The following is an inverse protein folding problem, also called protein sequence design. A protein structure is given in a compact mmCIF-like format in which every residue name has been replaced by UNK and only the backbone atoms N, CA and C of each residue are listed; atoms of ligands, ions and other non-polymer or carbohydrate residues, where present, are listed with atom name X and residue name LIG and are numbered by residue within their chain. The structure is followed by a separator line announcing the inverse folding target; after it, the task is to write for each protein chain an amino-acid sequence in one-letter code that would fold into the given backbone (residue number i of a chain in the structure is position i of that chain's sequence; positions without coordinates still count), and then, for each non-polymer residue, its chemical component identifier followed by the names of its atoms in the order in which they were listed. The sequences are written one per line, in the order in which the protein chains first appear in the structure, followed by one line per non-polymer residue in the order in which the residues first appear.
data_IF_716233133772
#
_entry.id   IF_716233133772
#
_cell.length_a   1.000
_cell.length_b   1.000
_cell.length_c   1.000
_cell.angle_alpha   90.00
_cell.angle_beta   90.00
_cell.angle_gamma   90.00
#
_symmetry.space_group_name_H-M   'P 1'
#
loop_
_entity.id
_entity.type
_entity.pdbx_description
1 polymer ?
#
# COMPACT_ATOMS: atom_id res chain seq x y z
N UNK A 1 47.43 67.72 -55.86
CA UNK A 1 46.89 67.26 -57.13
C UNK A 1 45.86 66.24 -56.99
N UNK A 2 45.23 65.40 -57.88
CA UNK A 2 44.05 64.73 -57.95
C UNK A 2 44.49 63.01 -58.63
N UNK A 3 44.20 62.45 -58.02
CA UNK A 3 43.95 60.83 -58.69
C UNK A 3 42.91 60.37 -58.46
N UNK A 4 42.47 59.70 -59.82
CA UNK A 4 40.96 59.40 -59.93
C UNK A 4 40.84 57.62 -59.57
N UNK A 5 39.63 57.37 -58.95
CA UNK A 5 39.32 56.06 -58.75
C UNK A 5 38.99 55.68 -59.96
N UNK A 6 39.09 54.04 -60.94
CA UNK A 6 38.65 53.36 -61.66
C UNK A 6 38.24 52.31 -60.99
N UNK A 7 36.66 52.55 -61.48
CA UNK A 7 36.02 51.30 -60.43
C UNK A 7 36.49 49.86 -62.22
N UNK A 8 36.54 48.86 -61.44
CA UNK A 8 36.45 47.63 -61.83
C UNK A 8 34.77 46.72 -61.87
N UNK A 9 33.96 46.69 -62.79
CA UNK A 9 33.20 45.93 -62.73
C UNK A 9 33.37 44.13 -62.74
N UNK A 10 33.34 43.95 -61.41
CA UNK A 10 33.60 42.48 -61.18
C UNK A 10 32.11 41.36 -62.09
N UNK A 11 31.90 40.95 -62.68
CA UNK A 11 30.90 40.06 -62.89
C UNK A 11 30.15 38.52 -62.46
N UNK A 12 29.86 38.64 -61.20
CA UNK A 12 29.84 37.42 -59.98
C UNK A 12 28.60 36.35 -60.53
N UNK A 13 28.68 35.23 -61.60
CA UNK A 13 28.14 34.44 -61.63
C UNK A 13 27.24 33.64 -60.58
N UNK A 14 26.08 33.49 -60.62
CA UNK A 14 25.58 32.76 -59.35
C UNK A 14 25.76 31.31 -58.99
N UNK A 15 26.74 31.01 -58.10
CA UNK A 15 26.94 29.84 -58.20
C UNK A 15 25.54 29.11 -57.12
N UNK A 16 24.69 28.44 -58.12
CA UNK A 16 23.67 27.76 -57.13
C UNK A 16 24.62 26.72 -56.59
N UNK A 17 24.80 26.95 -54.85
CA UNK A 17 24.54 25.75 -54.28
C UNK A 17 23.43 25.17 -53.82
N UNK A 18 23.22 23.86 -54.15
CA UNK A 18 22.08 23.09 -54.19
C UNK A 18 21.65 22.70 -52.39
N UNK A 19 21.13 22.92 -51.58
CA UNK A 19 21.21 23.21 -50.36
C UNK A 19 20.18 21.69 -50.40
N UNK A 20 20.50 20.56 -49.38
CA UNK A 20 20.11 19.36 -49.81
C UNK A 20 18.99 19.63 -48.74
N UNK A 21 17.46 19.65 -49.17
CA UNK A 21 16.75 19.61 -48.13
C UNK A 21 17.05 18.11 -47.48
N UNK A 22 17.06 18.18 -46.63
CA UNK A 22 16.41 17.23 -45.56
C UNK A 22 14.72 16.89 -45.29
N UNK A 23 14.27 16.01 -46.01
CA UNK A 23 12.96 15.86 -45.67
C UNK A 23 12.71 15.48 -44.46
N UNK A 24 12.17 16.49 -43.35
CA UNK A 24 11.64 15.72 -42.04
C UNK A 24 10.38 14.95 -42.07
N UNK A 25 10.67 13.93 -42.53
CA UNK A 25 10.26 12.33 -42.24
C UNK A 25 10.79 11.95 -41.05
N UNK A 26 10.50 12.84 -40.14
CA UNK A 26 10.38 12.08 -38.62
C UNK A 26 9.29 11.74 -37.87
N UNK A 27 8.33 11.16 -38.36
CA UNK A 27 7.03 10.89 -37.34
C UNK A 27 8.16 10.52 -36.59
N UNK A 28 7.65 11.26 -35.44
CA UNK A 28 8.04 10.92 -33.71
C UNK A 28 7.34 9.55 -33.47
N UNK A 29 7.98 8.77 -33.17
CA UNK A 29 7.40 7.28 -32.82
C UNK A 29 6.25 8.07 -31.50
N UNK A 30 5.05 7.70 -31.90
CA UNK A 30 4.21 8.51 -31.08
C UNK A 30 4.13 7.37 -29.32
N UNK A 31 4.73 8.49 -28.75
CA UNK A 31 5.40 8.16 -27.23
C UNK A 31 4.28 7.44 -26.95
N UNK A 32 4.86 5.83 -26.57
CA UNK A 32 4.09 5.00 -26.17
C UNK A 32 3.87 5.01 -24.84
N UNK A 33 3.08 5.25 -24.30
CA UNK A 33 2.53 5.24 -23.50
C UNK A 33 3.39 4.32 -22.13
N UNK A 34 4.08 4.86 -21.52
CA UNK A 34 4.75 4.00 -20.09
C UNK A 34 3.91 2.76 -19.66
N UNK A 35 4.11 1.52 -19.48
CA UNK A 35 3.49 0.07 -19.36
C UNK A 35 3.35 0.03 -17.64
N UNK A 36 2.10 -0.14 -17.36
CA UNK A 36 2.46 -0.29 -15.59
C UNK A 36 1.58 -1.75 -15.67
N UNK A 37 2.20 -2.83 -15.32
CA UNK A 37 1.24 -4.27 -14.76
C UNK A 37 1.17 -3.65 -13.20
N UNK A 38 -0.19 -3.66 -12.70
CA UNK A 38 -0.42 -4.13 -11.39
C UNK A 38 -0.76 -5.30 -11.64
N UNK A 39 -0.11 -6.44 -10.42
CA UNK A 39 -0.52 -7.36 -10.38
C UNK A 39 -0.96 -7.12 -8.04
N UNK A 40 -2.23 -7.59 -8.07
CA UNK A 40 -3.10 -7.52 -7.08
C UNK A 40 -2.85 -8.82 -6.34
N UNK A 41 -2.67 -9.04 -4.86
CA UNK A 41 -2.92 -10.21 -4.22
C UNK A 41 -4.20 -10.36 -4.17
N UNK A 42 -5.34 -9.99 -3.70
CA UNK A 42 -6.64 -9.95 -3.40
C UNK A 42 -7.27 -9.40 -4.52
N UNK A 43 -8.86 -9.34 -4.89
CA UNK A 43 -9.68 -9.34 -5.76
C UNK A 43 -10.34 -7.44 -5.26
N UNK A 44 -11.05 -7.47 -6.67
CA UNK A 44 -10.98 -5.84 -6.86
C UNK A 44 -13.14 -6.17 -7.03
N UNK A 45 -13.82 -5.48 -6.62
CA UNK A 45 -13.68 -4.61 -5.51
C UNK A 45 -13.46 -5.41 -4.37
N UNK A 46 -12.54 -4.57 -3.46
CA UNK A 46 -11.97 -4.72 -2.13
C UNK A 46 -11.59 -3.04 -1.84
N UNK A 47 -11.83 -2.32 -1.07
CA UNK A 47 -11.36 -1.65 -0.55
C UNK A 47 -9.92 -0.85 -0.80
N UNK A 48 -9.43 -1.70 0.32
CA UNK A 48 -7.93 -2.06 0.43
C UNK A 48 -6.94 -1.99 -0.99
N UNK A 49 -7.50 -2.91 -1.63
CA UNK A 49 -6.41 -3.02 -2.80
C UNK A 49 -7.33 -2.01 -4.04
N UNK A 50 -8.14 -1.59 -4.10
CA UNK A 50 -8.40 -0.74 -4.96
C UNK A 50 -8.15 1.22 -4.65
N UNK A 51 -7.89 0.92 -3.06
CA UNK A 51 -7.39 2.08 -2.87
C UNK A 51 -5.92 2.70 -2.71
N UNK A 52 -4.89 1.26 -2.84
CA UNK A 52 -3.56 1.18 -3.07
C UNK A 52 -3.39 1.21 -4.84
N UNK A 53 -4.49 0.94 -5.53
CA UNK A 53 -4.19 1.65 -7.03
C UNK A 53 -4.17 3.35 -7.12
N UNK A 54 -5.44 3.81 -6.35
CA UNK A 54 -5.91 4.95 -6.46
C UNK A 54 -4.95 5.61 -6.34
N UNK A 55 -4.42 5.47 -5.04
CA UNK A 55 -2.95 6.18 -4.28
C UNK A 55 -1.71 6.21 -5.27
N UNK A 56 -1.46 4.96 -6.14
CA UNK A 56 -0.49 4.64 -7.02
C UNK A 56 -0.54 5.85 -8.19
N UNK A 57 -1.48 5.71 -8.69
CA UNK A 57 -1.53 6.85 -9.94
C UNK A 57 -1.71 8.40 -9.48
N UNK A 58 -2.30 8.38 -8.26
CA UNK A 58 -1.96 9.94 -7.76
C UNK A 58 -0.64 10.37 -7.51
N UNK A 59 0.19 9.03 -6.73
CA UNK A 59 1.50 9.30 -6.31
C UNK A 59 2.46 9.38 -7.70
N UNK A 60 2.21 9.27 -8.99
CA UNK A 60 2.84 8.78 -10.29
C UNK A 60 2.50 10.12 -10.80
N UNK A 61 0.89 10.69 -11.03
CA UNK A 61 0.86 11.86 -11.03
C UNK A 61 0.57 11.85 -12.76
N UNK A 62 -0.38 12.86 -13.31
CA UNK A 62 -1.25 12.93 -14.21
C UNK A 62 -0.72 13.44 -15.53
N UNK A 63 0.60 14.02 -15.66
CA UNK A 63 1.38 14.10 -16.68
C UNK A 63 2.08 12.80 -17.42
N UNK A 64 2.09 11.70 -16.48
CA UNK A 64 2.78 10.55 -16.93
C UNK A 64 1.54 9.31 -17.89
N UNK A 65 1.58 9.58 -19.31
CA UNK A 65 0.84 8.57 -20.26
C UNK A 65 1.17 7.55 -19.97
N UNK A 66 0.67 6.74 -18.99
CA UNK A 66 1.08 5.36 -18.39
C UNK A 66 -0.56 4.44 -19.54
N UNK A 67 -0.62 3.29 -19.91
CA UNK A 67 -1.12 2.05 -20.11
C UNK A 67 -0.90 1.47 -18.56
N UNK A 68 -2.34 1.55 -17.90
CA UNK A 68 -2.32 -0.06 -16.67
C UNK A 68 -3.03 -1.19 -17.64
N UNK A 69 -2.36 -2.21 -16.84
CA UNK A 69 -3.14 -3.91 -17.19
C UNK A 69 -2.91 -4.18 -15.48
N UNK A 70 -4.15 -4.67 -15.27
CA UNK A 70 -4.55 -5.46 -13.55
C UNK A 70 -4.55 -6.25 -13.93
N UNK A 71 -4.01 -7.33 -13.08
CA UNK A 71 -3.87 -8.62 -12.72
C UNK A 71 -4.00 -9.23 -11.09
N UNK A 72 -5.45 -9.95 -10.44
CA UNK A 72 -5.36 -10.40 -9.41
C UNK A 72 -5.23 -12.09 -9.51
N UNK A 73 -4.30 -12.45 -8.39
CA UNK A 73 -4.25 -13.18 -7.69
C UNK A 73 -5.68 -13.91 -7.25
N UNK A 74 -6.18 -12.92 -6.44
CA UNK A 74 -7.23 -13.61 -5.61
C UNK A 74 -7.22 -14.81 -4.73
N UNK A 75 -6.15 -14.32 -3.95
CA UNK A 75 -5.52 -15.53 -2.96
C UNK A 75 -6.26 -15.88 -1.88
N UNK A 76 -7.50 -14.73 -1.31
CA UNK A 76 -8.52 -14.77 -0.26
C UNK A 76 -9.27 -15.56 -1.10
N UNK A 77 -9.95 -16.23 -2.27
CA UNK A 77 -10.75 -16.90 -2.95
C UNK A 77 -10.26 -18.33 -3.32
N UNK A 78 -8.85 -17.74 -3.96
CA UNK A 78 -8.57 -19.00 -4.57
C UNK A 78 -7.29 -19.29 -3.82
N UNK A 79 -7.25 -20.53 -2.51
CA UNK A 79 -6.32 -20.15 -1.43
C UNK A 79 -6.00 -21.81 -1.15
N UNK A 80 -6.56 -22.54 -1.94
CA UNK A 80 -5.18 -24.19 -2.38
C UNK A 80 -3.80 -23.76 -2.46
N UNK A 81 -2.86 -24.97 -2.60
CA UNK A 81 -2.22 -24.75 -3.18
C UNK A 81 -2.02 -24.75 -4.75
N UNK A 82 -2.74 -25.12 -4.60
CA UNK A 82 -2.66 -25.88 -6.51
C UNK A 82 -3.61 -24.73 -7.55
N UNK A 83 -4.61 -23.62 -6.52
CA UNK A 83 -4.81 -22.28 -7.04
C UNK A 83 -4.12 -20.95 -7.34
N UNK A 84 -3.15 -21.27 -5.97
CA UNK A 84 -2.35 -20.44 -5.53
C UNK A 84 -1.13 -20.67 -6.48
N UNK A 85 -0.88 -21.67 -6.66
CA UNK A 85 0.14 -22.02 -7.84
C UNK A 85 0.11 -21.23 -9.26
N UNK A 86 -1.11 -21.59 -9.44
CA UNK A 86 -1.61 -21.34 -10.98
C UNK A 86 -1.88 -20.14 -11.22
N UNK A 87 -2.69 -19.13 -10.29
CA UNK A 87 -2.25 -17.95 -10.40
C UNK A 87 -1.48 -17.20 -10.32
N UNK A 88 -0.32 -17.63 -9.68
CA UNK A 88 1.14 -17.18 -9.47
C UNK A 88 1.45 -17.37 -11.28
N UNK A 89 1.44 -18.55 -11.45
CA UNK A 89 2.32 -18.24 -13.07
C UNK A 89 1.55 -18.08 -14.11
N UNK A 90 0.30 -17.55 -14.04
CA UNK A 90 -0.47 -17.01 -14.73
C UNK A 90 0.11 -15.40 -14.68
N UNK A 91 0.14 -14.98 -13.48
CA UNK A 91 0.58 -13.72 -13.19
C UNK A 91 2.02 -13.16 -13.74
N UNK A 92 2.92 -14.33 -13.80
CA UNK A 92 4.46 -14.29 -13.95
C UNK A 92 4.17 -14.68 -15.96
N UNK A 93 3.54 -15.16 -16.12
CA UNK A 93 3.31 -15.21 -18.02
C UNK A 93 2.90 -14.04 -18.37
N UNK A 94 2.49 -13.11 -17.40
CA UNK A 94 1.62 -11.73 -18.07
C UNK A 94 2.67 -10.80 -18.07
N UNK A 95 3.33 -10.94 -16.91
CA UNK A 95 4.60 -10.35 -17.07
C UNK A 95 5.47 -10.39 -18.55
N UNK A 96 5.96 -11.94 -18.62
CA UNK A 96 6.78 -11.67 -19.17
C UNK A 96 6.53 -11.64 -21.08
N UNK A 97 4.91 -11.99 -21.24
CA UNK A 97 4.19 -11.16 -22.57
C UNK A 97 3.83 -9.95 -22.59
N UNK A 98 3.58 -9.51 -21.67
CA UNK A 98 2.94 -7.51 -21.95
C UNK A 98 4.25 -6.75 -22.20
N UNK A 99 5.30 -7.40 -21.24
CA UNK A 99 6.75 -6.54 -21.40
C UNK A 99 6.42 -5.01 -20.53
N UNK A 100 5.92 -5.16 -19.42
CA UNK A 100 5.92 -3.76 -18.64
C UNK A 100 7.14 -3.07 -18.79
N UNK A 101 7.23 -1.50 -18.75
CA UNK A 101 7.97 -1.07 -17.92
C UNK A 101 8.32 -1.25 -16.57
N UNK A 102 7.25 -1.24 -15.58
CA UNK A 102 7.08 -1.27 -14.37
C UNK A 102 5.91 -2.01 -14.13
N UNK A 103 6.55 -3.10 -13.09
CA UNK A 103 5.37 -3.46 -12.67
C UNK A 103 5.23 -3.28 -10.74
N UNK A 104 4.17 -3.00 -10.91
CA UNK A 104 3.47 -2.59 -9.23
C UNK A 104 2.82 -3.80 -8.99
N UNK A 105 3.35 -4.19 -7.70
CA UNK A 105 2.64 -5.04 -6.51
C UNK A 105 1.78 -4.43 -5.16
N UNK A 106 0.40 -5.57 -4.72
CA UNK A 106 0.34 -4.50 -3.75
C UNK A 106 0.27 -6.35 -2.91
N UNK A 107 0.46 -5.77 -2.07
CA UNK A 107 0.79 -6.94 -0.31
C UNK A 107 1.60 -8.30 -0.62
N UNK A 108 1.91 -8.89 0.52
CA UNK A 108 3.11 -10.20 0.58
C UNK A 108 2.92 -11.33 -1.02
N UNK A 109 1.16 -11.89 -1.09
CA UNK A 109 1.46 -12.95 -2.01
C UNK A 109 1.63 -12.53 -2.86
N UNK A 110 1.44 -11.13 -3.97
CA UNK A 110 2.01 -10.43 -4.95
C UNK A 110 3.28 -10.46 -4.77
N UNK A 111 3.98 -9.90 -3.98
CA UNK A 111 5.59 -9.77 -3.95
C UNK A 111 6.09 -11.21 -3.78
N UNK A 112 6.01 -12.42 -3.08
CA UNK A 112 6.37 -13.68 -3.13
C UNK A 112 6.13 -14.47 -4.20
N UNK A 113 4.80 -14.71 -4.80
CA UNK A 113 4.42 -15.14 -5.72
C UNK A 113 4.74 -15.09 -7.16
N UNK A 114 4.88 -13.71 -7.48
CA UNK A 114 5.39 -13.34 -8.59
C UNK A 114 6.32 -11.88 -8.73
N UNK A 115 6.58 -10.93 -8.02
CA UNK A 115 8.14 -10.43 -8.15
C UNK A 115 9.41 -11.11 -7.70
N UNK A 116 8.88 -11.67 -6.51
CA UNK A 116 10.13 -13.14 -6.69
C UNK A 116 11.51 -13.95 -7.48
N UNK A 117 9.97 -14.04 -8.31
CA UNK A 117 10.98 -14.40 -9.98
C UNK A 117 11.56 -14.03 -10.25
N UNK A 118 11.06 -12.88 -10.43
CA UNK A 118 11.42 -11.27 -11.35
C UNK A 118 13.07 -10.24 -10.58
N UNK A 119 13.13 -11.19 -9.30
CA UNK A 119 14.51 -10.33 -8.70
C UNK A 119 15.79 -10.26 -9.55
N UNK A 120 16.11 -9.69 -9.37
CA UNK A 120 17.56 -9.01 -10.38
C UNK A 120 17.84 -9.24 -11.85
N UNK A 121 16.46 -9.00 -11.83
CA UNK A 121 15.95 -8.56 -14.00
C UNK A 121 16.34 -7.43 -14.29
N UNK A 122 15.95 -7.25 -15.28
CA UNK A 122 15.64 -5.71 -16.31
C UNK A 122 14.42 -4.91 -15.73
N UNK A 123 14.03 -5.72 -15.20
CA UNK A 123 12.20 -4.90 -15.12
C UNK A 123 11.77 -4.72 -14.23
N UNK A 124 11.81 -3.29 -13.75
CA UNK A 124 11.75 -2.95 -11.91
C UNK A 124 10.17 -3.00 -11.37
N UNK A 125 10.12 -3.62 -10.47
CA UNK A 125 9.06 -4.02 -8.73
C UNK A 125 9.55 -2.95 -7.87
N UNK A 126 7.83 -2.39 -8.23
CA UNK A 126 7.57 -1.19 -6.86
C UNK A 126 6.69 -2.25 -6.09
N UNK A 127 6.43 -2.11 -4.93
CA UNK A 127 5.53 -2.90 -3.71
C UNK A 127 4.81 -1.90 -2.80
N UNK A 128 3.71 -2.32 -2.27
CA UNK A 128 3.23 -1.57 -0.97
C UNK A 128 2.33 -2.34 -0.45
N UNK A 129 1.35 -2.27 0.63
CA UNK A 129 1.24 -3.07 2.07
C UNK A 129 1.79 -4.34 2.20
N UNK A 130 2.82 -4.30 2.15
CA UNK A 130 4.08 -5.74 2.89
C UNK A 130 4.36 -5.48 3.79
N UNK A 131 3.40 -6.69 4.77
CA UNK A 131 3.83 -6.77 6.06
C UNK A 131 5.08 -7.52 6.83
N UNK A 132 5.70 -8.61 6.29
CA UNK A 132 6.60 -9.10 6.32
C UNK A 132 7.59 -7.99 6.02
N UNK A 133 9.30 -8.53 6.94
CA UNK A 133 10.04 -7.82 6.88
C UNK A 133 10.79 -7.99 5.25
N UNK A 134 11.40 -6.79 4.98
CA UNK A 134 12.40 -7.01 3.60
C UNK A 134 13.07 -7.84 3.41
N UNK A 135 14.06 -8.48 4.46
CA UNK A 135 14.82 -9.31 4.47
C UNK A 135 14.00 -10.98 4.54
N UNK A 136 12.64 -10.94 5.18
CA UNK A 136 11.98 -11.95 5.27
C UNK A 136 11.38 -12.26 3.58
N UNK A 137 11.34 -11.41 3.44
CA UNK A 137 10.94 -11.14 1.45
C UNK A 137 12.00 -11.72 0.61
N UNK A 138 13.20 -11.81 0.91
CA UNK A 138 14.86 -12.03 0.45
C UNK A 138 15.39 -11.03 -0.21
N UNK A 139 14.60 -9.42 0.02
CA UNK A 139 15.13 -8.31 -0.55
C UNK A 139 16.34 -7.49 -0.21
N UNK A 140 17.64 -7.94 0.76
CA UNK A 140 18.69 -7.71 0.99
C UNK A 140 19.45 -7.49 0.19
N UNK A 141 19.73 -7.99 -1.06
CA UNK A 141 20.88 -7.93 -2.38
C UNK A 141 19.77 -7.68 -3.54
N UNK A 142 18.80 -7.37 -3.27
CA UNK A 142 17.45 -7.33 -4.83
C UNK A 142 17.95 -5.41 -5.26
N UNK A 143 18.09 -5.37 -6.61
CA UNK A 143 18.60 -4.07 -7.10
C UNK A 143 17.40 -3.53 -7.82
N UNK A 144 16.41 -4.68 -9.12
CA UNK A 144 15.32 -3.72 -9.29
C UNK A 144 13.97 -3.87 -8.68
N UNK A 145 13.85 -4.37 -7.18
CA UNK A 145 12.92 -3.99 -6.40
C UNK A 145 13.10 -3.50 -5.58
N UNK A 146 12.08 -2.22 -5.32
CA UNK A 146 11.90 -1.57 -4.07
C UNK A 146 10.23 -1.48 -4.09
N UNK A 147 10.06 -0.84 -2.08
CA UNK A 147 8.29 -0.36 -1.69
C UNK A 147 8.35 0.25 -0.81
N UNK A 148 7.28 0.12 -0.28
CA UNK A 148 6.60 0.49 1.20
C UNK A 148 6.08 -0.55 2.00
N UNK A 149 6.75 -0.86 2.92
CA UNK A 149 6.46 -1.63 3.99
C UNK A 149 5.63 -1.24 4.36
N UNK A 150 4.20 -2.17 5.49
CA UNK A 150 2.96 -2.25 5.97
C UNK A 150 3.58 -1.62 7.93
N UNK A 151 3.79 -1.11 8.29
CA UNK A 151 4.13 -0.72 9.70
C UNK A 151 3.34 -0.44 10.45
N UNK A 152 2.53 -1.04 11.29
CA UNK A 152 1.73 -1.02 12.21
C UNK A 152 1.86 0.43 13.17
N UNK A 153 1.15 1.98 12.98
CA UNK A 153 1.60 2.81 14.10
C UNK A 153 0.58 2.58 15.56
N UNK A 154 1.23 1.56 16.25
CA UNK A 154 1.10 0.97 17.80
C UNK A 154 0.99 1.97 18.77
N UNK A 155 2.56 2.58 19.22
CA UNK A 155 2.65 3.04 19.86
C UNK A 155 2.06 4.96 19.89
N UNK A 156 2.16 5.20 18.80
CA UNK A 156 1.25 6.49 18.03
C UNK A 156 -0.16 6.46 18.56
N UNK A 157 -0.80 5.46 18.14
CA UNK A 157 -2.12 5.44 18.72
C UNK A 157 -2.55 5.35 19.53
N UNK A 158 -1.55 4.92 20.88
CA UNK A 158 -1.84 4.82 22.52
C UNK A 158 -1.05 6.46 22.71
N UNK A 159 -0.40 7.20 22.11
CA UNK A 159 0.00 8.27 22.20
C UNK A 159 -1.39 9.13 21.60
N UNK A 160 -1.95 9.02 20.94
CA UNK A 160 -2.75 10.08 20.67
C UNK A 160 -4.22 9.53 21.72
N UNK A 161 -4.55 8.25 21.48
CA UNK A 161 -5.40 8.22 22.88
C UNK A 161 -4.65 8.61 24.05
N UNK A 162 -4.10 8.78 24.72
CA UNK A 162 -3.63 9.40 25.87
C UNK A 162 -3.45 11.08 25.79
N UNK A 163 -3.53 11.25 24.47
CA UNK A 163 -3.97 13.13 24.40
C UNK A 163 -4.84 13.09 24.33
N UNK A 164 -6.00 12.38 23.60
CA UNK A 164 -7.61 12.67 23.82
C UNK A 164 -8.35 12.42 25.16
N UNK A 165 -7.33 11.68 26.00
CA UNK A 165 -8.02 11.16 27.55
C UNK A 165 -6.87 10.66 28.40
N UNK A 166 -6.31 11.64 29.17
CA UNK A 166 -4.87 11.75 30.01
C UNK A 166 -4.94 10.43 31.09
N UNK A 167 -4.19 9.71 31.04
CA UNK A 167 -4.27 8.62 32.07
C UNK A 167 -4.24 6.89 31.53
N UNK A 168 -4.65 7.04 30.02
CA UNK A 168 -4.62 5.79 29.80
C UNK A 168 -3.10 5.34 29.96
N UNK A 169 -3.12 4.28 30.38
CA UNK A 169 -1.99 2.67 30.88
C UNK A 169 -1.90 1.76 30.59
N UNK A 170 -3.49 1.21 30.85
CA UNK A 170 -3.66 -0.05 30.91
C UNK A 170 -4.54 -0.65 29.56
N UNK A 171 -3.72 -1.07 28.50
CA UNK A 171 -4.61 -1.58 27.04
C UNK A 171 -4.98 -2.95 27.18
N UNK A 172 -6.66 -3.37 26.89
CA UNK A 172 -6.35 -4.57 26.24
C UNK A 172 -6.55 -4.58 25.10
N UNK A 173 -5.66 -6.38 24.34
CA UNK A 173 -6.08 -6.17 23.29
C UNK A 173 -7.20 -7.15 22.82
N UNK A 174 -8.02 -7.03 21.86
CA UNK A 174 -8.96 -7.75 21.27
C UNK A 174 -9.08 -8.05 19.53
N UNK A 175 -8.82 -9.15 19.65
CA UNK A 175 -8.89 -9.82 18.22
C UNK A 175 -9.49 -11.52 18.25
N UNK A 176 -9.72 -11.58 16.67
CA UNK A 176 -9.88 -12.76 16.50
C UNK A 176 -9.15 -13.60 16.11
N UNK A 177 -9.06 -15.01 15.83
CA UNK A 177 -8.05 -15.95 15.92
C UNK A 177 -7.61 -16.14 14.00
N UNK A 178 -7.40 -15.40 13.48
CA UNK A 178 -6.96 -15.09 12.13
C UNK A 178 -5.40 -15.78 12.41
N UNK A 179 -4.40 -16.65 11.48
CA UNK A 179 -3.45 -17.15 11.84
C UNK A 179 -2.03 -16.39 11.26
N UNK A 180 -2.44 -14.36 11.28
CA UNK A 180 -1.56 -13.70 10.78
C UNK A 180 -1.37 -13.00 12.45
N UNK A 181 -2.35 -12.95 13.02
CA UNK A 181 -2.46 -12.36 14.53
C UNK A 181 -1.03 -12.73 15.72
N UNK A 182 -1.01 -13.75 15.52
CA UNK A 182 0.17 -13.83 16.51
C UNK A 182 1.77 -13.00 16.59
N UNK A 183 1.78 -12.69 15.15
CA UNK A 183 2.88 -11.63 14.64
C UNK A 183 2.61 -10.80 15.37
N UNK A 184 1.36 -9.90 14.98
CA UNK A 184 1.12 -8.46 15.30
C UNK A 184 0.72 -8.63 16.73
N UNK A 185 0.32 -9.70 17.40
CA UNK A 185 0.43 -9.64 19.10
C UNK A 185 1.79 -9.65 19.54
N UNK A 186 2.73 -10.63 18.58
CA UNK A 186 4.21 -10.43 19.11
C UNK A 186 5.01 -9.08 19.14
N UNK A 187 4.39 -8.37 18.21
CA UNK A 187 5.32 -6.86 18.07
C UNK A 187 4.30 -6.47 19.36
N UNK A 188 3.37 -5.85 19.43
CA UNK A 188 2.65 -5.54 20.78
C UNK A 188 3.26 -6.01 21.91
N UNK A 189 3.22 -7.02 22.48
CA UNK A 189 4.40 -7.46 23.44
C UNK A 189 5.27 -7.29 23.59
N UNK A 190 5.93 -6.95 22.75
CA UNK A 190 7.62 -6.64 22.88
C UNK A 190 7.33 -4.85 22.91
N UNK A 191 6.35 -4.24 22.26
CA UNK A 191 6.47 -2.63 22.56
C UNK A 191 5.66 -2.16 24.05
N UNK A 192 4.91 -3.34 24.19
CA UNK A 192 4.30 -2.94 25.79
C UNK A 192 5.70 -3.29 26.85
N UNK A 193 6.84 -4.34 26.77
CA UNK A 193 7.97 -4.17 27.31
C UNK A 193 8.82 -3.52 27.24
N UNK A 194 9.53 -2.86 26.53
CA UNK A 194 9.97 -1.31 25.85
C UNK A 194 9.21 -0.47 26.51
N UNK A 195 7.96 -0.06 27.17
CA UNK A 195 7.21 0.81 27.31
C UNK A 195 6.81 0.80 28.46
N UNK A 196 7.50 1.15 29.60
CA UNK A 196 7.19 0.87 31.01
C UNK A 196 6.08 1.33 31.63
N UNK A 197 6.11 2.53 31.18
CA UNK A 197 4.49 3.23 30.95
C UNK A 197 3.43 3.05 30.85
N UNK A 198 3.43 2.17 29.87
CA UNK A 198 2.13 1.49 29.49
C UNK A 198 2.09 -0.10 30.23
N UNK A 199 1.15 -0.41 30.06
CA UNK A 199 0.67 -1.90 30.73
C UNK A 199 -0.54 -2.41 30.09
N UNK A 200 -0.16 -3.93 28.92
CA UNK A 200 -1.00 -4.67 28.65
C UNK A 200 -2.11 -5.66 29.02
N UNK A 201 -3.18 -4.65 29.67
CA UNK A 201 -3.80 -5.34 30.59
C UNK A 201 -4.58 -6.82 30.31
N UNK A 202 -4.33 -7.29 28.81
CA UNK A 202 -4.51 -8.82 28.62
C UNK A 202 -4.66 -8.96 26.64
N UNK A 203 -4.67 -10.05 26.70
CA UNK A 203 -4.95 -10.02 25.08
C UNK A 203 -6.35 -11.11 24.98
N UNK A 204 -7.32 -10.91 24.50
CA UNK A 204 -8.29 -11.25 24.58
C UNK A 204 -8.74 -11.89 22.68
N UNK A 205 -9.13 -13.11 22.49
CA UNK A 205 -9.33 -13.75 21.48
C UNK A 205 -10.32 -14.72 21.61
N UNK A 206 -11.68 -13.68 21.54
CA UNK A 206 -12.96 -14.34 21.37
C UNK A 206 -13.36 -15.08 20.16
N UNK A 207 -13.64 -16.20 20.22
CA UNK A 207 -13.99 -16.55 18.63
C UNK A 207 -15.52 -16.64 18.38
N UNK A 208 -16.74 -16.40 19.20
CA UNK A 208 -18.11 -16.14 19.00
C UNK A 208 -17.95 -14.65 19.21
N UNK A 209 -19.15 -14.28 18.55
CA UNK A 209 -19.97 -12.97 19.16
C UNK A 209 -20.03 -12.08 20.67
N UNK A 210 -20.82 -13.44 20.95
CA UNK A 210 -21.12 -13.20 22.33
C UNK A 210 -19.73 -13.11 23.39
N UNK A 211 -19.00 -13.76 23.54
CA UNK A 211 -17.80 -13.61 23.88
C UNK A 211 -17.30 -12.27 23.47
N UNK A 212 -17.22 -11.92 22.54
CA UNK A 212 -16.64 -10.75 21.91
C UNK A 212 -17.47 -9.35 22.86
N UNK A 213 -18.66 -9.55 22.99
CA UNK A 213 -19.53 -8.86 23.68
C UNK A 213 -19.54 -8.44 24.95
N UNK A 214 -19.39 -9.76 25.66
CA UNK A 214 -19.31 -9.85 26.87
C UNK A 214 -17.91 -9.19 27.16
N UNK A 215 -16.30 -9.40 26.55
CA UNK A 215 -15.08 -8.74 27.01
C UNK A 215 -15.44 -6.87 26.56
N UNK A 216 -16.15 -6.25 25.78
CA UNK A 216 -16.47 -5.62 25.35
C UNK A 216 -17.10 -4.86 26.79
N UNK A 217 -18.48 -5.32 27.23
CA UNK A 217 -18.83 -4.95 28.37
C UNK A 217 -18.50 -4.82 29.63
N UNK A 218 -17.92 -5.64 29.65
CA UNK A 218 -17.43 -5.82 31.25
C UNK A 218 -16.11 -5.97 31.91
N UNK A 219 -15.03 -5.60 30.88
CA UNK A 219 -13.92 -5.30 30.89
C UNK A 219 -13.06 -6.27 31.86
N UNK A 220 -13.15 -7.18 31.55
CA UNK A 220 -12.69 -8.30 32.82
C UNK A 220 -11.52 -8.21 33.08
N UNK A 221 -10.59 -7.72 32.12
CA UNK A 221 -8.94 -7.05 32.53
C UNK A 221 -8.84 -5.67 33.13
N UNK A 222 -9.66 -5.54 33.56
CA UNK A 222 -9.72 -3.54 34.56
C UNK A 222 -9.05 -3.16 33.18
N UNK A 223 -9.44 -2.82 32.00
CA UNK A 223 -8.77 -2.19 31.31
C UNK A 223 -8.87 -0.66 30.72
N UNK A 224 -7.92 0.36 31.03
CA UNK A 224 -8.70 1.63 30.82
C UNK A 224 -9.16 1.98 29.45
N UNK A 225 -8.84 1.38 28.37
CA UNK A 225 -9.05 1.19 26.68
C UNK A 225 -8.77 -0.09 25.86
N UNK A 226 -9.34 -0.42 24.98
CA UNK A 226 -9.23 -1.32 24.09
C UNK A 226 -8.66 -0.85 22.57
N UNK A 227 -7.77 -1.62 22.21
CA UNK A 227 -6.98 -1.89 21.41
C UNK A 227 -7.83 -2.93 20.23
N UNK A 228 -8.42 -2.73 19.06
CA UNK A 228 -9.10 -3.51 18.36
C UNK A 228 -8.37 -3.95 16.95
N UNK A 229 -8.17 -4.87 17.40
CA UNK A 229 -7.31 -5.87 16.24
C UNK A 229 -8.52 -6.37 15.22
N UNK A 230 -8.59 -8.08 15.00
CA UNK A 230 -9.55 -8.77 14.39
C UNK A 230 -10.98 -8.39 14.05
N UNK A 231 -11.53 -8.23 13.55
CA UNK A 231 -13.01 -7.88 13.29
C UNK A 231 -13.90 -8.55 12.02
N UNK A 232 -13.28 -9.84 11.72
CA UNK A 232 -13.87 -10.38 10.32
C UNK A 232 -14.14 -11.47 11.00
N UNK A 233 -13.39 -12.37 11.61
CA UNK A 233 -13.71 -14.21 11.73
C UNK A 233 -14.33 -14.62 13.14
N UNK A 234 -15.34 -13.62 13.74
CA UNK A 234 -16.27 -14.35 15.00
C UNK A 234 -17.60 -14.26 14.21
N UNK A 235 -17.64 -15.65 14.87
CA UNK A 235 -18.95 -16.90 14.70
C UNK A 235 -20.07 -16.21 15.24
N UNK A 236 -21.45 -16.36 14.61
CA UNK A 236 -22.48 -15.89 15.30
C UNK A 236 -23.15 -17.43 16.32
N UNK A 237 -24.27 -17.56 16.62
CA UNK A 237 -24.75 -18.52 16.99
C UNK A 237 -24.92 -19.79 16.29
N UNK A 238 -25.02 -19.68 14.90
CA UNK A 238 -25.07 -20.35 13.88
C UNK A 238 -23.95 -20.73 13.37
N UNK A 239 -22.66 -20.28 14.20
CA UNK A 239 -21.43 -20.84 13.40
C UNK A 239 -21.41 -20.04 12.16
N UNK A 240 -21.70 -19.03 11.44
CA UNK A 240 -21.68 -18.21 11.04
C UNK A 240 -20.69 -17.18 10.99
N UNK A 241 -20.10 -16.36 9.78
CA UNK A 241 -19.21 -15.37 10.30
C UNK A 241 -20.53 -14.13 10.54
N UNK A 242 -20.15 -13.12 11.38
CA UNK A 242 -20.61 -11.77 11.28
C UNK A 242 -20.18 -11.10 10.68
N UNK A 243 -20.79 -10.36 10.05
CA UNK A 243 -20.42 -9.51 9.25
C UNK A 243 -19.60 -8.11 9.90
N UNK A 244 -18.84 -7.32 9.31
CA UNK A 244 -17.70 -6.78 10.23
C UNK A 244 -18.50 -5.34 10.34
N UNK A 245 -19.07 -5.13 9.73
CA UNK A 245 -19.68 -3.76 9.78
C UNK A 245 -20.61 -3.45 11.08
N UNK A 246 -21.62 -5.01 11.29
CA UNK A 246 -22.68 -5.03 11.88
C UNK A 246 -21.89 -5.43 13.48
N UNK A 247 -20.62 -6.06 13.29
CA UNK A 247 -20.28 -6.27 14.51
C UNK A 247 -19.55 -4.80 15.37
N UNK A 248 -18.55 -4.17 13.99
CA UNK A 248 -18.13 -2.89 14.91
C UNK A 248 -19.35 -1.91 14.99
N UNK A 249 -20.22 -1.65 14.64
CA UNK A 249 -21.09 -1.32 15.03
C UNK A 249 -21.80 -1.50 16.08
N UNK A 250 -21.93 -2.76 16.65
CA UNK A 250 -22.50 -2.94 17.69
C UNK A 250 -21.49 -2.20 18.85
N UNK A 251 -20.37 -2.70 18.33
CA UNK A 251 -19.25 -2.36 19.62
C UNK A 251 -18.96 -0.97 19.84
N UNK A 252 -19.74 0.14 18.74
CA UNK A 252 -18.98 1.44 18.95
C UNK A 252 -20.58 1.72 19.60
N UNK A 253 -21.94 1.19 19.83
CA UNK A 253 -23.18 1.83 20.04
C UNK A 253 -22.83 1.26 22.05
N UNK A 254 -21.93 0.08 21.95
CA UNK A 254 -21.76 -0.57 23.08
C UNK A 254 -20.83 -0.34 24.43
N UNK A 255 -19.57 -0.15 23.54
CA UNK A 255 -18.02 -0.35 24.22
C UNK A 255 -18.52 0.90 25.14
N UNK A 256 -17.84 0.59 26.54
CA UNK A 256 -18.30 1.38 27.86
C UNK A 256 -16.51 2.03 27.92
N UNK A 257 -15.47 1.51 27.44
CA UNK A 257 -14.21 2.25 27.09
C UNK A 257 -13.81 3.11 25.78
N UNK A 258 -13.07 4.16 25.83
CA UNK A 258 -12.45 4.46 24.99
C UNK A 258 -11.72 3.36 23.83
N UNK A 259 -12.28 3.38 22.50
CA UNK A 259 -11.21 2.17 21.86
C UNK A 259 -10.58 2.77 20.39
N UNK A 260 -9.64 2.08 20.17
CA UNK A 260 -8.40 2.40 19.23
C UNK A 260 -8.00 1.33 18.31
N UNK A 261 -7.46 1.55 17.10
CA UNK A 261 -7.10 0.45 15.99
C UNK A 261 -6.06 1.11 15.23
N UNK A 262 -5.17 0.76 14.45
CA UNK A 262 -4.55 1.62 13.58
C UNK A 262 -4.31 0.99 11.77
N UNK A 263 -5.69 0.03 11.74
CA UNK A 263 -5.97 -0.09 10.47
C UNK A 263 -7.46 0.32 9.65
N UNK A 264 -7.54 1.19 8.78
CA UNK A 264 -7.62 2.51 8.46
C UNK A 264 -9.25 1.31 7.91
N UNK A 265 -9.86 -0.18 8.20
CA UNK A 265 -11.19 -0.49 8.01
C UNK A 265 -11.67 -0.70 9.05
N UNK A 266 -11.06 -0.48 10.32
CA UNK A 266 -11.64 -0.36 11.61
C UNK A 266 -11.52 1.16 11.54
N UNK A 267 -11.57 2.07 11.24
CA UNK A 267 -11.98 3.65 11.46
C UNK A 267 -13.23 3.54 10.97
N UNK A 268 -13.37 3.14 9.48
CA UNK A 268 -14.63 3.41 9.18
C UNK A 268 -15.83 2.94 9.91
N UNK A 269 -16.35 1.99 10.70
CA UNK A 269 -17.49 1.40 11.41
C UNK A 269 -17.53 1.90 12.96
N UNK A 270 -16.11 2.34 13.27
CA UNK A 270 -16.61 2.91 14.71
C UNK A 270 -15.83 3.70 15.50
N UNK A 271 -14.22 3.29 15.00
CA UNK A 271 -13.56 3.47 16.01
C UNK A 271 -12.53 4.67 16.95
N UNK A 272 -13.03 5.11 18.16
CA UNK A 272 -12.89 6.70 18.53
C UNK A 272 -11.48 7.10 17.69
N UNK A 273 -10.25 6.11 17.67
CA UNK A 273 -9.01 7.17 17.68
C UNK A 273 -8.13 5.93 16.76
N UNK A 274 -6.81 6.22 15.82
CA UNK A 274 -6.00 5.45 15.31
C UNK A 274 -5.27 6.47 14.54
N UNK A 275 -3.77 6.13 14.14
CA UNK A 275 -2.75 6.44 14.03
C UNK A 275 -2.77 5.13 12.65
N UNK A 276 -3.16 5.23 11.60
CA UNK A 276 -3.46 4.43 10.64
C UNK A 276 -3.26 4.14 9.57
N UNK A 277 -2.46 2.94 8.67
CA UNK A 277 -2.27 2.23 7.93
C UNK A 277 -3.12 2.57 6.70
N UNK A 278 -2.54 3.67 5.70
CA UNK A 278 -3.73 3.73 4.79
C UNK A 278 -3.25 3.28 3.29
N UNK A 279 -4.42 2.47 2.71
CA UNK A 279 -4.05 1.69 1.30
C UNK A 279 -3.77 2.66 0.10
N UNK A 280 -4.75 4.15 0.47
CA UNK A 280 -4.17 4.82 -0.87
C UNK A 280 -2.51 5.78 -0.03
N UNK A 281 -2.61 5.78 0.84
CA UNK A 281 -1.05 6.53 1.27
C UNK A 281 -0.14 5.73 1.02
N UNK A 282 0.09 4.31 1.34
CA UNK A 282 0.78 2.70 1.02
C UNK A 282 1.09 2.96 -0.81
N UNK A 283 0.09 3.26 -1.63
CA UNK A 283 -0.26 3.29 -2.67
C UNK A 283 0.72 4.15 -3.30
N UNK A 284 0.58 5.98 -2.55
CA UNK A 284 0.54 7.00 -3.07
C UNK A 284 2.19 6.85 -2.90
N UNK A 285 2.32 6.58 -1.69
CA UNK A 285 3.86 6.46 -1.74
C UNK A 285 4.56 5.31 -2.44
N UNK A 286 4.86 4.17 -3.16
CA UNK A 286 4.44 3.79 -3.76
C UNK A 286 4.54 4.61 -5.95
N UNK A 287 3.75 4.80 -5.89
CA UNK A 287 3.33 6.02 -7.03
C UNK A 287 4.50 6.83 -6.96
N UNK A 288 5.07 7.11 -6.17
CA UNK A 288 6.02 8.47 -6.00
C UNK A 288 7.33 7.79 -6.26
N UNK A 289 7.81 6.66 -5.10
CA UNK A 289 8.59 5.74 -5.88
C UNK A 289 8.90 5.61 -7.39
N UNK A 290 7.61 5.06 -7.89
CA UNK A 290 7.51 5.04 -9.47
C UNK A 290 8.14 5.31 -10.47
N UNK A 291 7.66 7.16 -9.99
CA UNK A 291 8.29 8.26 -10.69
C UNK A 291 9.88 8.48 -10.90
N UNK A 292 10.51 8.29 -8.82
CA UNK A 292 11.68 8.95 -8.90
C UNK A 292 12.66 7.90 -9.78
N UNK A 293 12.21 6.85 -10.00
CA UNK A 293 12.99 5.69 -10.90
C UNK A 293 12.58 6.21 -12.31
N UNK A 294 11.83 7.11 -12.50
CA UNK A 294 11.31 7.28 -14.35
C UNK A 294 12.17 8.69 -14.51
N UNK A 295 12.48 9.54 -13.22
CA UNK A 295 13.32 10.39 -13.00
C UNK A 295 15.05 10.35 -13.13
N UNK A 296 15.08 9.03 -13.40
CA UNK A 296 16.54 8.33 -13.19
C UNK A 296 17.10 8.33 -11.38
N UNK A 297 16.61 8.79 -10.97
CA UNK A 297 16.56 8.34 -9.31
C UNK A 297 16.04 7.07 -8.59
N UNK A 298 16.78 6.40 -8.51
CA UNK A 298 17.00 5.07 -7.75
C UNK A 298 16.74 5.42 -5.93
N UNK A 299 15.37 5.56 -5.63
CA UNK A 299 15.16 5.32 -4.02
C UNK A 299 15.71 4.11 -3.46
N UNK A 300 16.16 4.17 -2.34
CA UNK A 300 16.55 3.17 -1.46
C UNK A 300 16.18 3.57 -0.05
N UNK A 301 14.48 3.33 -0.32
CA UNK A 301 13.47 3.63 0.97
C UNK A 301 12.75 2.08 1.37
N UNK A 302 12.66 1.22 2.23
CA UNK A 302 11.95 0.46 2.45
C UNK A 302 10.97 0.80 3.32
N UNK A 303 11.01 1.82 3.72
CA UNK A 303 9.79 2.40 5.15
C UNK A 303 9.07 3.71 4.75
N UNK A 304 8.37 4.07 4.08
CA UNK A 304 7.52 5.94 3.92
C UNK A 304 6.16 5.94 4.95
N UNK A 305 6.49 6.54 6.13
CA UNK A 305 5.60 6.63 7.06
C UNK A 305 4.79 8.20 6.24
N UNK A 306 3.40 7.72 5.93
CA UNK A 306 2.72 8.87 5.32
C UNK A 306 1.41 8.63 6.67
N UNK A 307 0.55 9.72 7.10
CA UNK A 307 -0.38 9.59 8.06
C UNK A 307 -1.89 10.56 7.53
N UNK A 308 -2.67 9.90 7.17
CA UNK A 308 -4.09 10.46 6.71
C UNK A 308 -4.95 10.49 7.97
N UNK A 309 -6.04 11.83 7.80
CA UNK A 309 -6.94 11.62 9.33
C UNK A 309 -8.14 11.39 8.39
N UNK A 310 -8.75 10.09 9.19
CA UNK A 310 -10.11 9.88 8.94
C UNK A 310 -11.00 10.47 9.06
N UNK A 311 -11.69 11.78 8.67
CA UNK A 311 -12.79 12.39 9.08
C UNK A 311 -13.85 12.31 9.13
N UNK A 312 -14.04 11.16 8.78
CA UNK A 312 -15.95 11.01 7.99
C UNK A 312 -15.87 9.31 8.12
N UNK A 313 -17.37 8.72 8.85
CA UNK A 313 -17.48 7.30 9.27
C UNK A 313 -18.56 6.89 8.28
N UNK A 314 -18.96 6.02 8.03
CA UNK A 314 -19.49 5.29 6.99
C UNK A 314 -21.06 4.86 7.95
N UNK A 315 -21.41 5.10 9.05
CA UNK A 315 -22.57 5.12 9.94
C UNK A 315 -23.19 6.06 10.07
N UNK A 316 -21.99 7.79 9.38
CA UNK A 316 -22.90 9.41 9.34
C UNK A 316 -23.71 8.99 8.22
N UNK A 317 -23.97 8.15 7.13
CA UNK A 317 -24.11 7.81 5.99
C UNK A 317 -25.83 7.19 5.72
#
# INVERSE_FOLDING_TARGET
MIRQFLAAVLIILPFASSVPTYAQDASQPAQQGFRILHIMSFNSPYRWTDAQLDGFKAGLGSDVKVEYKIYQLDTKRKSSPTEMAQTAREGRELVERWHPDLVFTSDDDALEMVARHFYNTRIPFVFSGVNKTASAHGLDNVQNVTGVLEREHILETIRLLQALKPGVKRIQVISDNAAYWPQVIGRIRILFREHPDLELAGVAQPITFAEFQHIALENPNQADANLMLGNFNFKDEKGADVPYPVLQRWYVENARLPDVSFWEDRMYHGTLAGVVVSGHEQGLAAGKLARARQLGITPRSTVLLSATVVTNFEWAK
#
